data_IF_922056989760
#
_entry.id   IF_922056989760
#
_cell.length_a   1.000
_cell.length_b   1.000
_cell.length_c   1.000
_cell.angle_alpha   90.00
_cell.angle_beta   90.00
_cell.angle_gamma   90.00
#
_symmetry.space_group_name_H-M   'P 1'
#
loop_
_entity.id
_entity.type
_entity.pdbx_description
1 polymer ?
#
# COMPACT_ATOMS: atom_id res chain seq x y z
N UNK A 1 8.23 3.31 14.10
CA UNK A 1 7.68 3.79 12.87
C UNK A 1 6.34 2.59 12.81
N UNK A 2 7.24 1.77 11.80
CA UNK A 2 6.02 0.59 11.34
C UNK A 2 5.33 -0.35 12.25
N UNK A 3 5.55 -0.06 13.61
CA UNK A 3 4.75 -0.63 14.57
C UNK A 3 3.78 0.40 14.83
N UNK A 4 4.01 1.47 14.42
CA UNK A 4 2.33 2.73 15.03
C UNK A 4 2.13 2.62 14.17
N UNK A 5 2.45 2.64 12.79
CA UNK A 5 1.36 2.26 11.72
C UNK A 5 0.44 1.07 11.70
N UNK A 6 1.06 0.14 12.13
CA UNK A 6 0.19 -1.37 12.66
C UNK A 6 -0.82 -1.56 13.73
N UNK A 7 -0.23 -0.58 14.71
CA UNK A 7 -1.30 -0.69 15.98
C UNK A 7 -2.30 0.28 15.58
N UNK A 8 -1.92 1.89 15.02
CA UNK A 8 -3.10 2.19 14.46
C UNK A 8 -4.17 2.07 13.53
N UNK A 9 -3.64 0.98 12.92
CA UNK A 9 -4.87 0.41 12.17
C UNK A 9 -5.31 -0.91 12.59
N UNK A 10 -4.84 -1.44 13.34
CA UNK A 10 -5.39 -2.61 14.73
C UNK A 10 -6.43 -2.07 15.09
N UNK A 11 -5.75 -0.97 16.10
CA UNK A 11 -6.67 -0.17 17.30
C UNK A 11 -7.79 0.56 16.32
N UNK A 12 -8.04 0.85 15.29
CA UNK A 12 -9.27 1.90 14.64
C UNK A 12 -9.90 0.31 13.82
N UNK A 13 -9.59 -1.22 13.53
CA UNK A 13 -10.19 -1.97 12.52
C UNK A 13 -11.23 -2.62 13.34
N UNK A 14 -12.52 -2.52 13.18
CA UNK A 14 -13.57 -3.28 14.03
C UNK A 14 -13.68 -4.70 13.22
N UNK A 15 -13.71 -6.10 14.37
CA UNK A 15 -13.60 -7.20 13.64
C UNK A 15 -14.93 -7.64 12.30
N UNK A 16 -15.53 -6.94 12.38
CA UNK A 16 -16.69 -7.28 11.22
C UNK A 16 -15.54 -6.84 9.72
N UNK A 17 -14.61 -6.22 9.59
CA UNK A 17 -13.88 -5.91 8.47
C UNK A 17 -12.96 -6.85 8.31
N UNK A 18 -12.79 -7.87 8.91
CA UNK A 18 -12.01 -9.56 8.51
C UNK A 18 -10.75 -9.46 8.16
N UNK A 19 -10.02 -7.97 8.84
CA UNK A 19 -8.54 -8.08 9.06
C UNK A 19 -8.33 -9.61 10.25
N UNK A 20 -7.06 -10.47 9.73
CA UNK A 20 -6.70 -11.28 10.06
C UNK A 20 -5.14 -10.72 10.28
N UNK A 21 -4.43 -9.88 9.03
CA UNK A 21 -3.24 -9.94 9.35
C UNK A 21 -2.99 -8.44 8.87
N UNK A 22 -1.56 -8.14 9.26
CA UNK A 22 -1.15 -6.49 9.09
C UNK A 22 0.36 -7.01 9.01
N UNK A 23 1.01 -6.21 7.95
CA UNK A 23 2.19 -5.97 7.69
C UNK A 23 2.79 -4.69 6.77
N UNK A 24 3.81 -4.04 8.05
CA UNK A 24 4.15 -2.76 7.60
C UNK A 24 5.83 -3.07 6.56
N UNK A 25 5.87 -2.06 5.83
CA UNK A 25 7.23 -2.42 5.01
C UNK A 25 7.81 -0.91 4.75
N UNK A 26 8.80 -0.56 5.29
CA UNK A 26 9.60 0.91 4.51
C UNK A 26 9.82 0.63 3.18
N UNK A 27 9.28 1.70 2.75
CA UNK A 27 9.32 2.36 1.74
C UNK A 27 10.39 3.51 1.26
N UNK A 28 10.73 3.72 -0.10
CA UNK A 28 11.43 4.95 -0.58
C UNK A 28 10.92 5.69 -0.05
N UNK A 29 9.34 6.47 0.06
CA UNK A 29 9.01 7.52 -0.02
C UNK A 29 7.44 7.76 1.10
N UNK A 30 7.72 6.40 2.13
CA UNK A 30 6.66 6.12 3.23
C UNK A 30 6.70 5.03 3.48
N UNK A 31 5.55 4.01 3.80
CA UNK A 31 5.27 3.16 4.38
C UNK A 31 4.31 2.26 3.74
N UNK A 32 4.63 0.87 2.85
CA UNK A 32 3.72 0.45 2.66
C UNK A 32 2.84 -0.28 3.36
N UNK A 33 1.61 -1.00 3.35
CA UNK A 33 -0.05 -1.43 3.99
C UNK A 33 -0.07 -2.84 3.08
N UNK A 34 0.17 -4.25 4.13
CA UNK A 34 -0.46 -5.12 3.33
C UNK A 34 -1.17 -5.80 4.28
N UNK A 35 -2.40 -5.74 3.99
CA UNK A 35 -3.64 -6.00 4.14
C UNK A 35 -4.17 -7.64 3.98
N UNK A 36 -4.31 -8.67 5.02
CA UNK A 36 -4.64 -9.75 4.73
C UNK A 36 -5.90 -9.89 5.09
N UNK A 37 -7.05 -10.12 4.23
CA UNK A 37 -8.48 -10.04 4.56
C UNK A 37 -9.08 -11.07 4.63
N UNK A 38 -9.99 -11.82 5.10
CA UNK A 38 -10.99 -12.85 5.33
C UNK A 38 -12.20 -12.12 4.06
N UNK A 39 -12.41 -12.70 3.17
CA UNK A 39 -13.72 -11.91 2.60
C UNK A 39 -14.20 -13.43 1.72
N UNK A 40 -15.49 -12.74 1.03
CA UNK A 40 -16.42 -14.03 0.34
C UNK A 40 -16.29 -13.94 -0.93
N UNK A 41 -15.78 -12.64 -1.33
CA UNK A 41 -15.43 -12.56 -2.87
C UNK A 41 -13.84 -10.98 -2.81
N UNK A 42 -13.53 -10.68 -3.63
CA UNK A 42 -12.59 -10.12 -4.38
C UNK A 42 -13.30 -8.60 -3.85
N UNK A 43 -14.37 -8.38 -4.22
CA UNK A 43 -14.94 -6.77 -4.62
C UNK A 43 -15.78 -7.43 -2.83
N UNK A 44 -15.85 -7.77 -2.07
CA UNK A 44 -15.85 -7.92 -0.54
C UNK A 44 -14.25 -7.47 0.18
N UNK A 45 -13.54 -7.64 -0.60
CA UNK A 45 -12.04 -7.83 0.19
C UNK A 45 -12.11 -6.11 -0.24
N UNK A 46 -12.30 -6.00 -0.87
CA UNK A 46 -11.61 -4.48 -1.69
C UNK A 46 -12.69 -3.27 -0.63
N UNK A 47 -14.17 -3.77 -0.51
CA UNK A 47 -14.83 -2.67 0.44
C UNK A 47 -14.60 -2.65 1.56
N UNK A 48 -14.04 -4.10 2.62
CA UNK A 48 -13.32 -3.96 3.80
C UNK A 48 -12.21 -3.14 4.04
N UNK A 49 -11.50 -3.52 2.97
CA UNK A 49 -10.18 -2.57 2.69
C UNK A 49 -9.97 -1.48 2.89
N UNK A 50 -11.20 -0.61 2.15
CA UNK A 50 -11.60 0.57 2.26
C UNK A 50 -12.12 0.78 3.55
N UNK A 51 -12.90 0.42 3.94
CA UNK A 51 -13.57 0.59 5.42
C UNK A 51 -12.29 0.51 6.75
N UNK A 52 -11.49 -0.23 6.46
CA UNK A 52 -10.45 -0.11 7.69
C UNK A 52 -9.34 1.04 7.18
N UNK A 53 -9.41 1.29 6.12
CA UNK A 53 -8.40 2.77 5.67
C UNK A 53 -8.98 3.92 6.00
N UNK A 54 -10.19 4.04 5.79
CA UNK A 54 -10.85 4.87 6.26
C UNK A 54 -11.43 5.42 7.91
N UNK A 55 -11.19 4.20 8.62
CA UNK A 55 -11.54 3.88 9.91
C UNK A 55 -10.04 4.96 10.73
N UNK A 56 -9.11 4.45 10.00
CA UNK A 56 -8.06 4.54 10.73
C UNK A 56 -7.03 5.82 9.92
N UNK A 57 -7.71 7.06 9.11
CA UNK A 57 -7.05 7.99 8.40
C UNK A 57 -6.75 9.31 9.66
N UNK A 58 -7.76 9.18 10.50
CA UNK A 58 -8.12 10.27 11.43
C UNK A 58 -6.59 10.03 12.16
N UNK A 59 -6.86 8.96 12.95
CA UNK A 59 -5.35 8.88 13.66
C UNK A 59 -3.78 8.76 12.82
N UNK A 60 -3.92 7.96 11.83
CA UNK A 60 -2.86 8.23 11.22
C UNK A 60 -2.42 9.69 10.54
N UNK A 61 -3.18 10.80 10.45
CA UNK A 61 -3.26 11.93 10.03
C UNK A 61 -2.21 13.01 11.14
N UNK A 62 -3.17 12.67 12.71
CA UNK A 62 -2.64 13.14 13.67
C UNK A 62 -1.08 12.40 13.70
N UNK A 63 -0.51 11.40 13.28
CA UNK A 63 0.39 11.22 13.68
C UNK A 63 2.01 11.28 12.12
N UNK A 64 1.16 12.22 11.03
CA UNK A 64 1.94 13.24 10.25
C UNK A 64 2.06 11.97 8.56
N UNK A 65 1.15 10.91 9.22
CA UNK A 65 1.13 10.25 7.32
C UNK A 65 -0.24 10.57 6.88
N UNK A 66 0.30 10.22 5.30
CA UNK A 66 -0.87 10.51 4.06
C UNK A 66 -1.08 9.40 3.35
N UNK A 67 -2.31 9.63 2.66
CA UNK A 67 -1.76 8.31 1.75
C UNK A 67 -0.62 9.00 0.73
N UNK A 68 -0.03 7.92 0.39
CA UNK A 68 0.56 7.77 -1.03
C UNK A 68 0.14 8.02 -2.31
N UNK A 69 0.40 8.79 -3.72
CA UNK A 69 -0.10 8.66 -4.76
C UNK A 69 -0.69 7.40 -4.77
N UNK A 70 -1.69 6.78 -5.69
CA UNK A 70 -1.47 5.61 -5.98
C UNK A 70 -0.27 4.97 -6.87
N UNK A 71 0.21 3.88 -6.28
CA UNK A 71 1.28 3.48 -7.15
C UNK A 71 0.62 3.05 -8.64
N UNK A 72 0.69 3.40 -9.49
CA UNK A 72 0.26 2.73 -11.35
C UNK A 72 1.75 2.06 -10.93
N UNK A 73 1.92 0.88 -11.22
CA UNK A 73 2.55 -0.07 -11.63
C UNK A 73 3.52 0.77 -13.12
N UNK A 74 4.82 1.07 -12.67
CA UNK A 74 5.74 1.74 -14.18
C UNK A 74 5.56 0.72 -14.74
N UNK A 75 5.08 0.27 -16.21
CA UNK A 75 5.28 -0.79 -16.45
C UNK A 75 6.81 -1.08 -17.00
N UNK A 76 7.00 -1.94 -17.07
CA UNK A 76 8.74 -2.12 -16.60
C UNK A 76 9.04 -2.87 -17.87
N UNK A 77 9.14 -1.39 -18.95
CA UNK A 77 9.20 -2.39 -20.49
C UNK A 77 9.65 -0.70 -21.20
N UNK A 78 10.47 -0.16 -20.83
CA UNK A 78 10.79 0.64 -22.28
C UNK A 78 12.41 1.11 -21.85
N UNK A 79 13.44 0.04 -21.78
CA UNK A 79 14.52 0.14 -22.15
C UNK A 79 14.63 -0.21 -23.53
N UNK A 80 14.36 0.51 -24.32
CA UNK A 80 14.88 0.83 -26.05
C UNK A 80 16.47 1.28 -25.78
N UNK A 81 16.96 0.05 -26.24
CA UNK A 81 18.37 0.22 -26.72
C UNK A 81 18.94 0.94 -27.55
N UNK A 82 19.52 1.80 -27.14
CA UNK A 82 20.24 2.62 -28.41
C UNK A 82 21.51 2.23 -28.05
N UNK A 83 21.73 1.46 -29.47
CA UNK A 83 23.13 1.25 -29.85
C UNK A 83 23.55 2.45 -30.32
N UNK A 84 25.16 2.79 -29.89
CA UNK A 84 25.97 3.33 -30.55
C UNK A 84 26.12 3.03 -32.13
N UNK A 85 26.01 4.38 -33.09
CA UNK A 85 26.71 3.99 -34.12
C UNK A 85 27.91 3.36 -34.17
N UNK A 86 28.23 2.28 -34.89
CA UNK A 86 29.03 1.42 -34.99
C UNK A 86 30.12 2.41 -36.57
N UNK A 87 30.88 2.58 -36.08
CA UNK A 87 31.82 3.21 -37.22
C UNK A 87 32.18 2.10 -38.36
N UNK A 88 32.22 2.99 -39.34
CA UNK A 88 32.71 2.09 -40.84
C UNK A 88 33.96 2.89 -41.39
N UNK A 89 34.72 2.03 -41.68
CA UNK A 89 36.40 2.35 -42.17
C UNK A 89 36.73 3.20 -42.70
#
# INVERSE_FOLDING_TARGET
>A
MLALVSDLIWAHTPAVHGLEHLRTKAAADGVDVYLFLRATSEAAALTQAHAILDGARAPLRAHGYRPGEPHRERSPGEHSDRHPPSGCP
#
